data_IF_841966680471
#
_entry.id   IF_841966680471
#
_cell.length_a   1.000
_cell.length_b   1.000
_cell.length_c   1.000
_cell.angle_alpha   90.00
_cell.angle_beta   90.00
_cell.angle_gamma   90.00
#
_symmetry.space_group_name_H-M   'P 1'
#
loop_
_entity.id
_entity.type
_entity.pdbx_description
1 polymer ?
#
# COMPACT_ATOMS: atom_id res chain seq x y z
N UNK A 1 29.09 -28.06 7.63
CA UNK A 1 27.74 -28.04 8.30
C UNK A 1 28.06 -25.98 8.57
N UNK A 2 27.62 -25.69 7.27
CA UNK A 2 27.91 -23.83 7.56
C UNK A 2 26.24 -23.48 7.44
N UNK A 3 26.31 -22.09 8.27
CA UNK A 3 25.02 -21.52 8.50
C UNK A 3 24.31 -20.95 7.51
N UNK A 4 23.05 -21.11 7.79
CA UNK A 4 21.84 -20.67 7.51
C UNK A 4 22.28 -19.14 7.29
N UNK A 5 21.79 -17.98 6.45
CA UNK A 5 21.77 -16.68 6.85
C UNK A 5 20.60 -16.52 4.94
N UNK A 6 20.32 -16.80 4.71
CA UNK A 6 18.92 -16.61 3.53
C UNK A 6 18.09 -15.62 3.75
N UNK A 7 19.06 -14.67 4.20
CA UNK A 7 18.08 -12.86 4.29
C UNK A 7 17.64 -12.68 3.38
N UNK A 8 16.66 -13.51 2.70
CA UNK A 8 16.14 -13.38 1.28
C UNK A 8 16.10 -12.24 1.23
N UNK A 9 16.48 -11.12 0.33
CA UNK A 9 16.35 -10.02 -0.13
C UNK A 9 14.55 -9.58 -0.67
N UNK A 10 14.00 -9.21 0.08
CA UNK A 10 12.68 -8.89 -0.29
C UNK A 10 13.25 -7.25 -1.10
N UNK A 11 13.21 -7.89 -2.45
CA UNK A 11 12.64 -6.99 -3.43
C UNK A 11 11.64 -5.63 -2.79
N UNK A 12 11.92 -4.74 -2.82
CA UNK A 12 11.33 -3.74 -2.91
C UNK A 12 9.86 -3.80 -3.78
N UNK A 13 8.56 -3.80 -2.84
CA UNK A 13 7.19 -4.22 -3.60
C UNK A 13 7.43 -3.04 -4.18
N UNK A 14 6.85 -3.50 -5.44
CA UNK A 14 6.22 -1.97 -6.41
C UNK A 14 5.10 -2.53 -6.80
N UNK A 15 3.90 -2.14 -6.06
CA UNK A 15 2.71 -2.54 -6.57
C UNK A 15 2.67 -2.07 -8.27
N UNK A 16 2.55 -3.39 -8.87
CA UNK A 16 2.73 -3.87 -10.40
C UNK A 16 1.50 -2.44 -11.21
N UNK A 17 2.57 -2.02 -11.74
CA UNK A 17 2.39 -0.88 -13.13
C UNK A 17 2.12 -1.51 -13.86
N UNK A 18 0.85 -1.46 -14.27
CA UNK A 18 -0.08 -1.89 -15.38
C UNK A 18 -1.40 -0.81 -15.78
N UNK A 19 -0.36 0.62 -16.17
CA UNK A 19 -0.57 1.30 -16.97
C UNK A 19 -2.41 0.87 -17.87
N UNK A 20 -3.16 1.49 -16.83
CA UNK A 20 -4.60 1.56 -17.43
C UNK A 20 -4.14 3.51 -17.42
N UNK A 21 -3.39 3.38 -18.70
CA UNK A 21 -3.73 4.89 -19.34
C UNK A 21 -5.23 5.67 -19.96
N UNK A 22 -5.36 6.48 -18.76
CA UNK A 22 -6.77 6.97 -19.73
C UNK A 22 -7.36 8.03 -18.68
N UNK A 23 -6.92 9.21 -19.59
CA UNK A 23 -7.62 10.59 -19.32
C UNK A 23 -7.00 11.43 -17.63
N UNK A 24 -5.85 12.00 -18.15
CA UNK A 24 -6.02 13.27 -17.06
C UNK A 24 -6.95 14.42 -17.14
N UNK A 25 -8.03 14.47 -16.73
CA UNK A 25 -8.83 15.60 -16.65
C UNK A 25 -7.78 16.13 -15.67
N UNK A 26 -7.48 17.35 -16.36
CA UNK A 26 -6.94 18.14 -16.25
C UNK A 26 -7.71 19.50 -14.21
N UNK A 27 -8.02 18.38 -13.55
CA UNK A 27 -8.37 18.75 -12.24
C UNK A 27 -7.22 18.54 -11.16
N UNK A 28 -6.63 19.43 -10.32
CA UNK A 28 -6.30 18.81 -8.58
C UNK A 28 -6.62 17.32 -9.05
N UNK A 29 -5.30 16.74 -8.27
CA UNK A 29 -6.16 15.44 -8.02
C UNK A 29 -7.02 15.19 -6.77
N UNK A 30 -8.21 14.91 -6.53
CA UNK A 30 -8.73 15.05 -5.37
C UNK A 30 -8.08 14.66 -3.82
N UNK A 31 -8.28 15.70 -2.74
CA UNK A 31 -7.55 15.73 -1.90
C UNK A 31 -7.10 14.62 -0.85
N UNK A 32 -8.21 13.56 -1.11
CA UNK A 32 -8.20 11.91 -0.31
C UNK A 32 -6.36 11.53 -1.13
N UNK A 33 -6.99 11.37 -2.24
CA UNK A 33 -5.56 10.92 -2.94
C UNK A 33 -4.73 11.31 -2.42
N UNK A 34 -4.45 12.60 -2.74
CA UNK A 34 -2.87 13.20 -2.29
C UNK A 34 -2.63 13.06 -0.63
N UNK A 35 -3.68 12.94 -0.02
CA UNK A 35 -3.30 12.28 1.40
C UNK A 35 -3.19 11.18 2.02
N UNK A 36 -4.17 9.80 0.85
CA UNK A 36 -3.39 8.50 1.23
C UNK A 36 -2.40 7.90 0.17
N UNK A 37 -1.85 8.73 -0.95
CA UNK A 37 -0.43 9.08 -1.44
C UNK A 37 0.67 9.08 -0.38
N UNK A 38 0.51 9.91 0.56
CA UNK A 38 1.33 10.32 2.11
C UNK A 38 1.67 8.98 2.77
N UNK A 39 0.78 9.13 3.57
CA UNK A 39 0.75 7.56 4.33
C UNK A 39 1.36 6.07 3.56
N UNK A 40 0.55 6.27 2.16
CA UNK A 40 1.16 4.89 1.81
C UNK A 40 2.90 4.93 1.34
N UNK A 41 3.45 6.12 0.67
CA UNK A 41 4.76 6.30 0.66
C UNK A 41 5.59 6.31 2.26
N UNK A 42 4.87 6.69 3.26
CA UNK A 42 5.51 6.86 4.32
C UNK A 42 5.74 4.87 4.87
N UNK A 43 4.40 4.88 4.71
CA UNK A 43 4.21 2.79 4.60
C UNK A 43 5.07 2.06 4.27
N UNK A 44 5.36 2.29 2.71
CA UNK A 44 6.28 1.98 1.85
C UNK A 44 8.18 2.02 2.71
N UNK A 45 8.37 3.15 2.78
CA UNK A 45 9.43 3.19 3.47
C UNK A 45 9.75 2.84 5.00
N UNK A 46 8.54 2.67 5.77
CA UNK A 46 8.76 1.87 7.29
C UNK A 46 9.06 0.36 6.88
N UNK A 47 8.24 0.05 5.70
CA UNK A 47 8.53 -1.61 5.52
C UNK A 47 10.00 -1.56 5.02
N UNK A 48 10.63 -0.86 3.99
CA UNK A 48 11.73 -1.01 3.57
C UNK A 48 13.38 -0.78 4.52
N UNK A 49 12.54 -0.11 5.75
CA UNK A 49 12.94 -0.13 6.90
C UNK A 49 13.04 -0.79 8.07
N UNK A 50 12.30 -1.83 7.71
CA UNK A 50 12.02 -3.06 8.73
C UNK A 50 11.02 -2.46 9.89
N UNK A 51 10.40 -1.65 9.75
CA UNK A 51 9.43 -0.75 10.98
C UNK A 51 8.32 -1.38 10.66
N UNK A 52 7.95 -2.81 10.72
CA UNK A 52 6.72 -3.43 10.32
C UNK A 52 5.20 -3.01 10.71
N UNK A 53 5.66 -2.22 12.44
CA UNK A 53 4.56 -2.31 12.86
C UNK A 53 3.75 -1.00 12.18
N UNK A 54 4.94 0.29 11.77
CA UNK A 54 4.70 1.42 11.46
C UNK A 54 3.73 1.34 10.11
N UNK A 55 4.70 0.49 9.19
CA UNK A 55 3.97 0.13 7.78
C UNK A 55 2.91 -0.74 7.64
N UNK A 56 2.58 -1.58 8.66
CA UNK A 56 1.34 -1.74 8.53
C UNK A 56 0.12 -0.71 9.00
N UNK A 57 0.41 0.34 9.89
CA UNK A 57 -0.39 1.49 10.25
C UNK A 57 -0.50 2.08 9.37
N UNK A 58 0.37 2.40 7.91
CA UNK A 58 1.01 3.56 7.43
C UNK A 58 -0.34 2.59 6.12
N UNK A 59 -0.70 1.54 5.77
CA UNK A 59 -1.16 1.09 4.89
C UNK A 59 -2.73 1.17 5.20
N UNK A 60 -2.83 0.89 6.61
CA UNK A 60 -4.19 0.74 6.82
C UNK A 60 -4.70 2.10 6.76
N UNK A 61 -3.94 2.88 7.21
CA UNK A 61 -4.61 4.41 7.55
C UNK A 61 -4.47 4.89 6.00
N UNK A 62 -3.94 4.46 5.53
CA UNK A 62 -3.87 5.53 3.52
C UNK A 62 -5.09 4.00 2.92
N UNK A 63 -5.05 3.12 3.05
CA UNK A 63 -6.53 2.17 2.68
C UNK A 63 -7.11 3.00 2.97
N UNK A 64 -8.03 3.21 4.34
CA UNK A 64 -8.85 3.58 4.93
C UNK A 64 -9.48 5.10 3.87
N UNK A 65 -8.30 5.91 3.88
CA UNK A 65 -8.82 7.60 3.34
C UNK A 65 -9.21 7.08 1.70
N UNK A 66 -8.44 6.18 1.06
CA UNK A 66 -8.96 5.74 -0.19
C UNK A 66 -10.38 5.26 0.03
N UNK A 67 -10.60 4.29 0.49
CA UNK A 67 -12.39 4.07 0.87
C UNK A 67 -13.17 4.73 1.55
N UNK A 68 -12.61 5.87 1.88
CA UNK A 68 -13.82 6.82 2.52
C UNK A 68 -14.01 7.77 1.32
N UNK A 69 -13.33 8.05 0.43
CA UNK A 69 -13.17 9.16 -0.60
C UNK A 69 -13.90 8.45 -2.11
N UNK A 70 -13.67 7.66 -2.08
CA UNK A 70 -14.51 6.73 -3.43
C UNK A 70 -15.70 7.46 -3.35
N UNK A 71 -16.63 7.04 -2.31
CA UNK A 71 -18.09 7.11 -2.93
C UNK A 71 -18.08 8.52 -3.38
N UNK A 72 -17.52 9.65 -2.99
CA UNK A 72 -17.54 10.94 -3.33
C UNK A 72 -16.84 11.38 -4.69
N UNK A 73 -15.95 10.46 -5.06
CA UNK A 73 -15.12 10.54 -6.18
C UNK A 73 -15.89 10.39 -7.81
N UNK A 74 -16.33 11.96 -8.54
CA UNK A 74 -17.11 12.08 -9.79
C UNK A 74 -16.31 10.99 -10.92
N UNK A 75 -15.18 10.48 -10.90
CA UNK A 75 -15.04 9.66 -11.77
C UNK A 75 -15.26 8.30 -11.73
N UNK A 76 -16.11 7.77 -12.56
CA UNK A 76 -15.81 5.99 -11.96
C UNK A 76 -14.79 5.70 -12.80
N UNK A 77 -13.64 5.97 -13.41
CA UNK A 77 -12.61 5.15 -13.66
C UNK A 77 -11.70 5.25 -12.46
N UNK A 78 -11.62 6.40 -11.99
CA UNK A 78 -10.58 6.44 -10.65
C UNK A 78 -11.57 5.71 -9.42
N UNK A 79 -12.41 5.56 -9.06
CA UNK A 79 -12.98 5.00 -7.94
C UNK A 79 -12.74 3.79 -8.28
N UNK A 80 -12.68 2.84 -9.86
CA UNK A 80 -12.45 1.46 -9.64
C UNK A 80 -11.27 1.69 -9.65
N UNK A 81 -10.16 2.58 -9.94
CA UNK A 81 -8.41 2.13 -9.96
C UNK A 81 -8.01 2.54 -8.39
N UNK A 82 -8.99 3.22 -7.38
CA UNK A 82 -8.51 3.22 -6.08
C UNK A 82 -8.93 1.83 -5.37
N UNK A 83 -10.37 1.27 -6.02
CA UNK A 83 -10.23 0.14 -4.56
C UNK A 83 -9.51 -0.91 -5.65
N UNK A 84 -8.90 -0.82 -6.54
CA UNK A 84 -7.39 -2.08 -6.92
C UNK A 84 -6.27 -1.94 -6.22
N UNK A 85 -6.66 -0.61 -6.01
CA UNK A 85 -5.26 -0.43 -5.55
C UNK A 85 -5.42 -0.29 -4.02
N UNK A 86 -6.07 -0.23 -2.89
CA UNK A 86 -6.57 -0.20 -1.88
C UNK A 86 -6.31 -1.58 -1.86
N UNK A 87 -6.77 -2.82 -2.40
CA UNK A 87 -7.01 -4.08 -2.46
C UNK A 87 -5.50 -5.25 -2.62
N UNK A 88 -4.78 -4.26 -3.39
CA UNK A 88 -3.42 -4.59 -3.20
C UNK A 88 -2.17 -4.10 -2.19
N UNK A 89 -2.71 -2.82 -1.64
CA UNK A 89 -2.09 -2.50 -0.37
C UNK A 89 -2.61 -3.03 0.72
N UNK A 90 -3.74 -4.03 0.83
CA UNK A 90 -4.55 -4.98 1.70
C UNK A 90 -3.60 -6.33 2.12
N UNK A 91 -3.47 -6.67 0.69
CA UNK A 91 -2.51 -8.03 0.10
C UNK A 91 -1.24 -7.64 0.93
N UNK A 92 -0.55 -6.54 0.85
CA UNK A 92 1.01 -6.18 1.00
C UNK A 92 0.68 -6.46 2.25
N UNK A 93 0.00 -5.29 3.14
CA UNK A 93 -0.28 -5.50 4.83
C UNK A 93 -0.14 -6.69 5.18
N UNK A 94 -0.90 -7.99 4.68
CA UNK A 94 -1.35 -9.55 5.23
C UNK A 94 -0.05 -9.92 5.00
N UNK A 95 0.26 -9.84 4.13
CA UNK A 95 1.78 -10.56 3.83
C UNK A 95 2.94 -9.88 4.70
N UNK A 96 2.97 -8.62 4.85
CA UNK A 96 3.99 -7.89 6.07
C UNK A 96 3.83 -8.99 7.67
N UNK A 97 2.29 -8.77 8.18
CA UNK A 97 1.99 -9.18 9.13
C UNK A 97 2.34 -11.06 9.68
N UNK A 98 1.82 -11.80 8.25
CA UNK A 98 2.18 -13.15 8.44
C UNK A 98 3.70 -13.47 8.39
N UNK A 99 4.67 -13.26 7.76
CA UNK A 99 5.74 -13.02 7.49
C UNK A 99 6.84 -12.38 8.67
N UNK A 100 6.44 -11.25 9.17
CA UNK A 100 7.28 -10.60 10.23
C UNK A 100 6.55 -10.31 11.16
N UNK A 101 5.65 -10.46 11.96
CA UNK A 101 4.61 -10.81 13.03
C UNK A 101 4.00 -11.64 13.85
N UNK A 102 3.47 -12.33 12.98
CA UNK A 102 2.70 -13.69 13.16
C UNK A 102 3.73 -15.03 13.43
N UNK A 103 5.26 -14.45 13.96
CA UNK A 103 6.40 -15.26 14.75
C UNK A 103 6.22 -15.17 15.98
N UNK A 104 5.30 -14.43 16.68
CA UNK A 104 5.44 -14.66 17.97
C UNK A 104 4.93 -16.00 18.38
N UNK A 105 5.37 -16.70 18.98
CA UNK A 105 5.06 -17.68 20.08
C UNK A 105 4.14 -16.90 21.28
N UNK A 106 3.17 -17.80 21.71
CA UNK A 106 2.33 -17.55 22.05
C UNK A 106 3.01 -17.38 23.88
#
# INVERSE_FOLDING_TARGET
MEAESERLDQEPWEPGGQEDEEDEERGSAPAYLSQATELITQALRDEKAGAYPAALQGYRDGVHILLQGVPGDPSPARREGVKKKAAEYLKRAEEILHLHLSQLPP
#
